data_IF_894359783434
#
_entry.id   IF_894359783434
#
_cell.length_a   1.000
_cell.length_b   1.000
_cell.length_c   1.000
_cell.angle_alpha   90.00
_cell.angle_beta   90.00
_cell.angle_gamma   90.00
#
_symmetry.space_group_name_H-M   'P 1'
#
loop_
_entity.id
_entity.type
_entity.pdbx_description
1 polymer ?
#
# COMPACT_ATOMS: atom_id res chain seq x y z
N UNK A 1 0.04 -28.93 -16.90
CA UNK A 1 -0.20 -28.14 -15.74
C UNK A 1 1.52 -28.15 -15.75
N UNK A 2 2.45 -27.26 -15.37
CA UNK A 2 3.86 -27.29 -15.14
C UNK A 2 4.36 -27.26 -13.85
N UNK A 3 4.65 -27.64 -13.29
CA UNK A 3 5.10 -28.03 -11.83
C UNK A 3 7.09 -27.02 -11.73
N UNK A 4 6.81 -26.21 -10.68
CA UNK A 4 8.12 -25.45 -10.10
C UNK A 4 8.74 -25.39 -8.80
N UNK A 5 9.72 -26.64 -8.92
CA UNK A 5 10.52 -26.57 -7.33
C UNK A 5 11.49 -25.22 -7.10
N UNK A 6 11.23 -24.70 -6.08
CA UNK A 6 12.13 -23.22 -5.47
C UNK A 6 12.57 -23.78 -4.06
N UNK A 7 14.29 -23.70 -3.98
CA UNK A 7 14.26 -23.81 -2.26
C UNK A 7 14.39 -22.25 -1.94
N UNK A 8 14.04 -22.13 -1.22
CA UNK A 8 13.97 -20.66 -0.40
C UNK A 8 14.46 -21.31 1.30
N UNK A 9 15.01 -20.26 1.94
CA UNK A 9 15.12 -20.49 3.34
C UNK A 9 14.12 -20.28 4.40
N UNK A 10 14.49 -20.52 5.51
CA UNK A 10 12.97 -20.96 6.19
C UNK A 10 12.71 -19.45 6.70
N UNK A 11 13.23 -18.01 6.33
CA UNK A 11 13.20 -16.88 7.07
C UNK A 11 11.56 -16.39 5.82
N UNK A 12 12.14 -16.68 4.28
CA UNK A 12 11.19 -16.43 3.78
C UNK A 12 10.35 -17.18 3.48
N UNK A 13 10.29 -18.72 3.80
CA UNK A 13 9.12 -19.54 3.36
C UNK A 13 8.15 -18.57 4.69
N UNK A 14 8.51 -18.32 6.17
CA UNK A 14 7.61 -18.14 7.20
C UNK A 14 7.42 -16.64 6.99
N UNK A 15 7.91 -15.94 6.04
CA UNK A 15 7.45 -14.72 5.23
C UNK A 15 6.40 -15.00 4.29
N UNK A 16 6.93 -15.45 3.64
CA UNK A 16 5.45 -16.59 2.41
C UNK A 16 4.03 -16.34 2.91
N UNK A 17 4.24 -17.60 4.51
CA UNK A 17 3.34 -17.70 5.25
C UNK A 17 2.41 -16.67 5.57
N UNK A 18 2.92 -16.48 6.48
CA UNK A 18 2.56 -15.22 6.82
C UNK A 18 1.49 -14.06 6.18
N UNK A 19 2.33 -13.43 4.64
CA UNK A 19 1.31 -13.41 3.52
C UNK A 19 0.25 -13.91 3.02
N UNK A 20 0.25 -14.88 2.85
CA UNK A 20 -0.53 -15.80 2.37
C UNK A 20 -1.80 -15.99 3.57
N UNK A 21 -1.59 -16.18 4.90
CA UNK A 21 -2.61 -16.37 6.00
C UNK A 21 -2.81 -14.78 5.67
N UNK A 22 -2.74 -13.36 5.96
CA UNK A 22 -3.12 -12.37 6.13
C UNK A 22 -4.35 -12.12 4.55
N UNK A 23 -3.64 -12.39 3.33
CA UNK A 23 -4.60 -12.55 2.40
C UNK A 23 -5.98 -13.73 2.48
N UNK A 24 -5.79 -14.17 3.42
CA UNK A 24 -7.04 -15.94 3.64
C UNK A 24 -6.33 -16.68 2.50
N UNK A 25 -5.41 -16.72 2.13
CA UNK A 25 -5.27 -17.98 1.11
C UNK A 25 -4.00 -19.22 1.18
N UNK A 26 -3.98 -20.33 0.60
CA UNK A 26 -2.99 -21.05 1.10
C UNK A 26 -1.88 -20.53 0.25
N UNK A 27 -0.90 -20.98 1.08
CA UNK A 27 0.75 -20.83 0.31
C UNK A 27 0.77 -20.73 -0.98
N UNK A 28 0.32 -21.93 -1.76
CA UNK A 28 0.57 -22.16 -3.05
C UNK A 28 -0.41 -21.58 -4.10
N UNK A 29 -1.73 -20.92 -3.65
CA UNK A 29 -2.43 -19.95 -4.20
C UNK A 29 -1.68 -18.70 -4.19
N UNK A 30 -1.13 -18.12 -3.12
CA UNK A 30 -0.55 -16.87 -2.97
C UNK A 30 0.44 -16.73 -4.01
N UNK A 31 1.77 -17.85 -3.91
CA UNK A 31 3.02 -18.04 -4.70
C UNK A 31 2.34 -18.01 -6.04
N UNK A 32 1.22 -18.63 -6.15
CA UNK A 32 0.79 -18.80 -8.23
C UNK A 32 0.72 -17.50 -8.32
N UNK A 33 -0.07 -16.35 -7.61
CA UNK A 33 -0.50 -15.11 -7.68
C UNK A 33 0.48 -14.43 -8.14
N UNK A 34 1.90 -14.58 -7.06
CA UNK A 34 2.94 -13.93 -7.59
C UNK A 34 3.55 -13.75 -8.31
N UNK A 35 3.74 -15.32 -8.55
CA UNK A 35 4.57 -15.79 -9.97
C UNK A 35 3.97 -15.14 -11.08
N UNK A 36 2.35 -15.00 -10.89
CA UNK A 36 1.48 -14.59 -12.21
C UNK A 36 1.78 -13.08 -12.49
N UNK A 37 1.44 -12.17 -11.55
CA UNK A 37 2.17 -10.78 -11.42
C UNK A 37 3.26 -10.27 -11.74
N UNK A 38 4.21 -11.29 -11.51
CA UNK A 38 5.91 -11.09 -11.55
C UNK A 38 6.17 -11.29 -13.38
N UNK A 39 5.00 -12.20 -13.71
CA UNK A 39 4.92 -12.68 -15.58
C UNK A 39 4.63 -11.48 -16.54
N UNK A 40 3.64 -10.80 -15.61
CA UNK A 40 2.77 -9.92 -16.61
C UNK A 40 3.56 -8.77 -17.55
N UNK A 41 3.20 -9.03 -19.16
CA UNK A 41 3.95 -8.64 -19.72
C UNK A 41 4.08 -6.91 -20.10
N UNK A 42 3.08 -6.27 -19.35
CA UNK A 42 2.55 -4.82 -19.02
C UNK A 42 3.44 -4.39 -17.95
N UNK A 43 4.57 -5.45 -17.74
CA UNK A 43 5.60 -4.88 -16.45
C UNK A 43 4.74 -3.82 -15.50
N UNK A 44 3.84 -4.10 -14.95
CA UNK A 44 3.39 -3.72 -13.75
C UNK A 44 3.82 -4.08 -12.66
N UNK A 45 5.01 -3.02 -12.28
CA UNK A 45 5.70 -3.20 -11.49
C UNK A 45 4.93 -3.75 -10.03
N UNK A 46 5.83 -4.72 -9.09
CA UNK A 46 5.35 -5.82 -7.39
C UNK A 46 4.25 -4.64 -6.53
N UNK A 47 2.50 -4.37 -7.15
CA UNK A 47 1.77 -3.92 -6.15
C UNK A 47 1.75 -4.99 -5.03
N UNK A 48 2.16 -4.88 -3.68
CA UNK A 48 1.84 -4.95 -2.39
C UNK A 48 0.05 -4.79 -2.87
N UNK A 49 -0.49 -5.39 -1.60
CA UNK A 49 -2.29 -4.67 -1.63
C UNK A 49 -2.33 -3.62 -1.50
N UNK A 50 -1.58 -2.73 -0.47
CA UNK A 50 -1.28 -1.35 0.21
C UNK A 50 -1.28 -0.11 -1.11
N UNK A 51 -0.47 -0.46 -2.21
CA UNK A 51 0.02 0.03 -3.42
C UNK A 51 -1.30 0.96 -3.63
N UNK A 52 -2.55 -0.25 -4.07
CA UNK A 52 -3.71 -0.33 -4.32
C UNK A 52 -3.95 0.58 -3.42
N UNK A 53 -4.35 0.34 -2.10
CA UNK A 53 -5.31 0.99 -1.15
C UNK A 53 -4.54 2.58 -1.29
N UNK A 54 -3.35 2.65 -1.39
CA UNK A 54 -2.40 3.96 -1.37
C UNK A 54 -3.22 4.95 -2.33
N UNK A 55 -3.24 4.32 -3.84
CA UNK A 55 -3.73 5.15 -5.03
C UNK A 55 -5.19 5.48 -4.89
N UNK A 56 -5.91 4.13 -4.03
CA UNK A 56 -7.31 4.72 -3.83
C UNK A 56 -7.30 6.09 -2.80
N UNK A 57 -6.55 5.90 -2.16
CA UNK A 57 -6.73 6.87 -0.65
C UNK A 57 -6.04 8.04 -1.18
N UNK A 58 -4.85 8.49 -1.80
CA UNK A 58 -4.83 9.58 -2.88
C UNK A 58 -5.97 10.10 -3.99
N UNK A 59 -6.58 9.41 -4.35
CA UNK A 59 -7.77 9.67 -5.55
C UNK A 59 -8.60 10.31 -4.49
N UNK A 60 -9.19 9.82 -3.33
CA UNK A 60 -10.34 9.76 -2.39
C UNK A 60 -9.90 11.33 -2.37
N UNK A 61 -8.87 11.50 -1.34
CA UNK A 61 -8.03 12.61 -0.51
C UNK A 61 -8.12 13.98 -1.27
N UNK A 62 -7.74 13.58 -2.57
CA UNK A 62 -7.29 14.81 -3.92
C UNK A 62 -8.89 15.67 -4.08
N UNK A 63 -9.78 14.45 -4.43
CA UNK A 63 -11.33 14.55 -4.64
C UNK A 63 -11.97 15.97 -3.94
N UNK A 64 -11.35 15.14 -2.17
CA UNK A 64 -11.71 16.06 -1.25
C UNK A 64 -11.86 17.66 -1.09
N UNK A 65 -9.54 17.63 -0.90
CA UNK A 65 -9.59 18.65 -0.77
C UNK A 65 -9.48 19.36 -1.96
N UNK A 66 -9.99 19.35 -2.92
CA UNK A 66 -10.32 19.81 -4.32
C UNK A 66 -11.80 20.72 -3.90
N UNK A 67 -12.80 19.31 -3.34
CA UNK A 67 -13.78 20.15 -3.07
C UNK A 67 -14.29 20.73 -1.80
N UNK A 68 -13.19 20.58 -1.19
CA UNK A 68 -13.43 21.31 0.52
C UNK A 68 -12.56 22.60 0.13
N UNK A 69 -11.91 22.36 -0.37
CA UNK A 69 -11.31 24.09 -0.93
C UNK A 69 -12.05 25.00 -1.22
N UNK A 70 -12.49 24.45 -2.37
CA UNK A 70 -13.42 25.46 -3.50
C UNK A 70 -14.76 25.87 -2.82
N UNK A 71 -15.07 25.43 -1.82
CA UNK A 71 -16.20 25.89 -0.76
C UNK A 71 -15.76 26.11 0.60
N UNK A 72 -15.02 25.68 1.22
CA UNK A 72 -14.23 26.28 2.67
C UNK A 72 -12.84 26.78 2.53
N UNK A 73 -12.26 27.19 2.02
CA UNK A 73 -11.04 27.12 2.44
C UNK A 73 -10.29 27.50 3.56
N UNK A 74 -10.51 28.04 4.08
CA UNK A 74 -10.62 28.49 5.58
C UNK A 74 -10.57 26.94 6.69
N UNK A 75 -11.68 26.06 6.32
CA UNK A 75 -11.72 24.74 7.07
C UNK A 75 -10.78 23.44 6.36
N UNK A 76 -9.88 23.75 5.19
CA UNK A 76 -9.27 22.91 4.12
C UNK A 76 -7.46 22.96 5.02
N UNK A 77 -7.29 24.30 5.46
CA UNK A 77 -6.15 24.47 5.75
C UNK A 77 -6.12 24.16 7.39
N UNK A 78 -6.87 24.36 8.01
CA UNK A 78 -7.47 23.50 9.66
C UNK A 78 -7.42 22.30 9.65
N UNK A 79 -8.12 21.75 8.95
CA UNK A 79 -7.94 20.35 8.43
C UNK A 79 -6.57 19.57 8.05
N UNK A 80 -5.57 20.48 7.75
CA UNK A 80 -4.32 19.54 6.78
C UNK A 80 -3.59 19.80 8.49
N UNK A 81 -3.58 21.18 8.86
CA UNK A 81 -2.75 21.47 10.34
C UNK A 81 -3.22 20.31 11.16
N UNK A 82 -4.67 20.11 11.59
CA UNK A 82 -4.62 18.79 12.39
C UNK A 82 -4.20 17.68 11.69
N UNK A 83 -4.51 17.48 11.03
CA UNK A 83 -3.61 16.54 10.17
C UNK A 83 -2.45 16.23 10.08
N UNK A 84 -1.66 16.87 9.56
CA UNK A 84 0.07 16.75 10.19
C UNK A 84 -0.01 16.64 11.61
N UNK A 85 -0.29 17.62 12.31
CA UNK A 85 -0.08 17.32 13.95
C UNK A 85 -0.49 16.17 13.98
N UNK A 86 -1.43 15.26 13.83
CA UNK A 86 -1.86 13.74 14.27
C UNK A 86 -0.79 13.09 13.61
N UNK A 87 0.07 12.98 12.34
CA UNK A 87 0.26 11.79 11.54
C UNK A 87 1.95 12.29 12.19
N UNK A 88 2.53 13.88 12.93
CA UNK A 88 3.34 14.25 13.38
C UNK A 88 3.59 12.88 14.98
N UNK A 89 2.78 13.19 15.77
CA UNK A 89 2.67 12.28 16.60
C UNK A 89 2.85 10.92 16.77
N UNK A 90 2.06 10.26 15.26
CA UNK A 90 2.25 9.00 14.82
C UNK A 90 3.75 8.52 14.42
N UNK A 91 4.66 9.13 14.17
CA UNK A 91 5.64 8.76 13.76
C UNK A 91 5.71 9.09 11.95
N UNK A 92 4.42 9.23 11.42
CA UNK A 92 4.18 9.28 10.08
C UNK A 92 4.80 9.83 9.01
N UNK A 93 5.30 11.29 9.24
CA UNK A 93 5.74 12.42 8.70
C UNK A 93 7.52 11.86 8.59
N UNK A 94 7.92 12.31 7.66
CA UNK A 94 9.46 12.51 7.71
C UNK A 94 10.03 13.50 8.60
N UNK A 95 10.89 13.44 8.92
CA UNK A 95 11.57 14.70 10.31
C UNK A 95 12.21 15.68 9.40
N UNK A 96 12.49 14.96 8.26
CA UNK A 96 12.87 16.44 6.85
C UNK A 96 12.05 17.68 6.33
N UNK A 97 11.01 17.10 6.35
CA UNK A 97 9.79 17.91 5.93
C UNK A 97 8.84 18.93 6.67
N UNK A 98 9.49 19.24 7.82
CA UNK A 98 9.16 20.10 8.44
C UNK A 98 10.43 21.10 9.20
N UNK A 99 11.40 21.10 8.25
CA UNK A 99 12.35 22.19 7.88
C UNK A 99 12.26 23.42 6.95
#
# INVERSE_FOLDING_TARGET
MHRISVRVDDTLYRQLQRRAYGANLTLSEFVRQVLGEAADPDGRYIYSSQDEVLATSIQILTLLATSIGARAPELLERGMLDARAILGERGLLDPEQDR
#
